data_IF_325165525326
#
_entry.id   IF_325165525326
#
_cell.length_a   1.000
_cell.length_b   1.000
_cell.length_c   1.000
_cell.angle_alpha   90.00
_cell.angle_beta   90.00
_cell.angle_gamma   90.00
#
_symmetry.space_group_name_H-M   'P 1'
#
loop_
_entity.id
_entity.type
_entity.pdbx_description
1 polymer ?
#
# COMPACT_ATOMS: atom_id res chain seq x y z
N UNK A 1 1.53 -6.86 -4.17
CA UNK A 1 2.43 -7.34 -5.37
C UNK A 1 3.95 -7.41 -4.31
N UNK A 2 3.73 -6.31 -3.08
CA UNK A 2 5.16 -6.06 -2.38
C UNK A 2 5.22 -7.29 -1.67
N UNK A 3 3.93 -7.78 -0.90
CA UNK A 3 4.12 -9.29 0.26
C UNK A 3 4.93 -10.36 -0.83
N UNK A 4 4.92 -10.69 -1.89
CA UNK A 4 5.66 -11.54 -2.30
C UNK A 4 7.30 -11.56 -2.05
N UNK A 5 7.66 -10.28 -2.30
CA UNK A 5 8.74 -9.56 -2.25
C UNK A 5 9.35 -9.68 -0.98
N UNK A 6 8.79 -9.71 -0.19
CA UNK A 6 9.10 -9.42 1.29
C UNK A 6 9.12 -10.81 1.74
N UNK A 7 8.11 -11.74 1.66
CA UNK A 7 7.95 -13.42 2.45
C UNK A 7 9.33 -14.04 1.81
N UNK A 8 9.97 -13.78 0.35
CA UNK A 8 11.17 -14.08 -0.64
C UNK A 8 12.51 -13.82 0.44
N UNK A 9 12.57 -12.38 0.65
CA UNK A 9 13.70 -12.11 1.66
C UNK A 9 13.76 -12.63 2.83
N UNK A 10 12.87 -12.60 3.44
CA UNK A 10 12.48 -12.88 4.96
C UNK A 10 12.71 -14.85 4.97
N UNK A 11 12.62 -15.42 3.58
CA UNK A 11 12.91 -16.83 3.84
C UNK A 11 14.69 -16.66 3.35
N UNK A 12 15.12 -16.08 2.79
CA UNK A 12 16.64 -16.00 2.42
C UNK A 12 17.31 -15.36 3.64
N UNK A 13 16.96 -14.44 4.46
CA UNK A 13 17.31 -14.18 5.94
C UNK A 13 17.16 -15.30 7.09
N UNK A 14 16.07 -16.09 6.77
CA UNK A 14 16.03 -17.08 7.59
C UNK A 14 17.52 -18.44 7.79
N UNK A 15 17.35 -18.24 6.31
CA UNK A 15 18.76 -19.41 5.47
C UNK A 15 20.22 -19.10 5.76
N UNK A 16 20.02 -17.49 6.14
CA UNK A 16 21.61 -17.17 5.76
C UNK A 16 21.40 -16.84 7.39
N UNK A 17 21.07 -17.08 8.65
CA UNK A 17 21.12 -16.69 10.18
C UNK A 17 22.29 -18.21 10.21
N UNK A 18 23.33 -17.61 10.58
CA UNK A 18 24.27 -19.22 11.48
C UNK A 18 23.82 -19.38 12.44
N UNK A 19 23.23 -19.15 13.01
CA UNK A 19 22.14 -19.85 14.37
C UNK A 19 21.18 -20.80 14.26
N UNK A 20 21.15 -21.08 12.90
CA UNK A 20 20.03 -21.80 11.95
C UNK A 20 20.17 -22.92 11.48
N UNK A 21 21.47 -22.79 11.17
CA UNK A 21 22.10 -23.73 10.38
C UNK A 21 21.93 -25.60 10.59
N UNK A 22 21.61 -25.83 11.43
CA UNK A 22 21.03 -27.03 11.72
C UNK A 22 19.46 -27.42 11.23
N UNK A 23 18.77 -26.71 10.65
CA UNK A 23 17.27 -26.72 10.34
C UNK A 23 17.29 -26.44 8.92
N UNK A 24 18.31 -27.26 7.80
CA UNK A 24 18.82 -26.29 6.82
C UNK A 24 18.41 -27.26 5.51
N UNK A 25 17.62 -28.45 5.80
CA UNK A 25 17.51 -29.67 4.32
C UNK A 25 16.23 -29.16 3.93
N UNK A 26 15.08 -29.73 4.97
CA UNK A 26 13.81 -29.57 4.87
C UNK A 26 13.08 -27.97 4.11
N UNK A 27 13.62 -27.02 5.13
CA UNK A 27 13.16 -26.00 4.84
C UNK A 27 13.35 -25.15 3.62
N UNK A 28 14.76 -25.73 3.07
CA UNK A 28 15.73 -24.58 1.61
C UNK A 28 14.88 -25.94 0.39
N UNK A 29 14.52 -27.35 0.86
CA UNK A 29 13.58 -28.26 0.02
C UNK A 29 12.34 -27.46 -0.40
N UNK A 30 11.89 -26.43 0.80
CA UNK A 30 10.36 -26.37 0.64
C UNK A 30 10.56 -24.90 -0.49
N UNK A 31 11.44 -24.05 0.25
CA UNK A 31 11.72 -22.97 0.29
C UNK A 31 11.70 -22.27 -1.69
N UNK A 32 12.82 -23.24 -2.20
CA UNK A 32 13.26 -23.46 -3.14
C UNK A 32 12.47 -23.32 -4.45
N UNK A 33 11.25 -24.41 -4.45
CA UNK A 33 9.92 -24.30 -5.17
C UNK A 33 9.40 -23.14 -5.13
N UNK A 34 8.89 -22.64 -4.34
CA UNK A 34 7.83 -21.18 -4.00
C UNK A 34 8.59 -19.93 -3.95
N UNK A 35 10.03 -20.38 -4.15
CA UNK A 35 10.73 -18.81 -4.59
C UNK A 35 10.63 -19.03 -6.07
N UNK A 36 10.51 -19.86 -6.84
CA UNK A 36 10.32 -19.82 -8.54
C UNK A 36 9.03 -19.50 -8.93
N UNK A 37 8.22 -20.11 -8.38
CA UNK A 37 6.39 -19.96 -8.95
C UNK A 37 6.44 -18.05 -8.13
N UNK A 38 6.94 -17.83 -7.26
CA UNK A 38 6.87 -16.41 -6.87
C UNK A 38 7.82 -15.70 -7.71
N UNK A 39 8.86 -15.71 -8.30
CA UNK A 39 9.70 -14.76 -9.15
C UNK A 39 8.95 -15.25 -10.74
N UNK A 40 8.35 -16.25 -11.16
CA UNK A 40 7.35 -16.61 -12.40
C UNK A 40 6.43 -15.70 -12.33
N UNK A 41 5.52 -15.54 -11.46
CA UNK A 41 4.07 -14.93 -10.84
C UNK A 41 4.52 -13.27 -11.26
N UNK A 42 5.69 -12.79 -10.54
CA UNK A 42 6.24 -11.45 -10.90
C UNK A 42 6.98 -11.03 -11.85
N UNK A 43 7.28 -12.11 -12.61
CA UNK A 43 7.82 -11.44 -14.08
C UNK A 43 6.27 -11.31 -14.96
N UNK A 44 5.64 -12.52 -14.86
CA UNK A 44 3.98 -12.69 -15.47
C UNK A 44 3.28 -10.99 -15.24
N UNK A 45 2.96 -10.59 -13.82
CA UNK A 45 2.48 -9.19 -13.36
C UNK A 45 3.72 -8.11 -14.21
N UNK A 46 4.68 -8.30 -14.37
CA UNK A 46 5.16 -7.17 -15.00
C UNK A 46 4.93 -7.27 -16.50
N UNK A 47 4.82 -8.02 -16.76
CA UNK A 47 4.49 -7.99 -18.27
C UNK A 47 3.16 -7.50 -18.69
N UNK A 48 2.02 -7.85 -17.80
CA UNK A 48 0.67 -7.33 -17.50
C UNK A 48 0.57 -5.96 -17.30
N UNK A 49 1.25 -4.95 -16.43
CA UNK A 49 1.75 -4.01 -16.23
C UNK A 49 2.15 -3.55 -17.31
N UNK A 50 3.06 -3.46 -18.02
CA UNK A 50 3.75 -3.00 -19.44
C UNK A 50 2.69 -3.06 -20.52
N UNK A 51 1.53 -4.21 -20.79
CA UNK A 51 0.34 -4.29 -21.91
C UNK A 51 -0.68 -3.29 -21.12
N UNK A 52 -0.81 -3.17 -19.98
CA UNK A 52 -1.91 -2.47 -19.06
C UNK A 52 -1.17 -0.89 -19.69
N UNK A 53 -0.32 -0.75 -19.53
CA UNK A 53 0.37 0.76 -20.00
C UNK A 53 0.19 1.60 -21.18
N UNK A 54 0.25 0.06 -22.31
CA UNK A 54 0.00 0.36 -23.54
C UNK A 54 -1.22 0.38 -23.75
N UNK A 55 -2.15 -0.07 -23.50
CA UNK A 55 -3.66 0.08 -24.18
C UNK A 55 -3.64 1.43 -23.25
N UNK A 56 -3.90 2.15 -22.15
CA UNK A 56 -3.98 3.02 -21.46
C UNK A 56 -3.34 4.20 -22.20
N UNK A 57 -2.36 4.00 -23.08
CA UNK A 57 -2.02 4.93 -23.81
C UNK A 57 -2.26 4.84 -24.94
N UNK A 58 -2.39 4.02 -25.88
CA UNK A 58 -3.33 4.44 -27.15
C UNK A 58 -4.41 4.64 -26.70
N UNK A 59 -5.24 3.85 -25.57
CA UNK A 59 -6.26 4.87 -25.35
C UNK A 59 -6.45 6.49 -25.26
N UNK A 60 -5.71 7.02 -24.54
CA UNK A 60 -5.08 7.99 -24.58
C UNK A 60 -5.02 8.81 -25.75
N UNK A 61 -3.80 8.21 -26.55
CA UNK A 61 -3.63 8.62 -27.89
C UNK A 61 -5.19 9.37 -28.86
N UNK A 62 -6.20 7.83 -28.65
CA UNK A 62 -7.18 8.11 -29.24
C UNK A 62 -8.00 9.45 -28.85
N UNK A 63 -7.94 9.69 -27.58
CA UNK A 63 -8.62 10.73 -26.82
C UNK A 63 -8.01 12.06 -27.00
N UNK A 64 -7.27 12.23 -27.12
CA UNK A 64 -6.45 13.55 -27.29
C UNK A 64 -7.29 14.00 -29.18
N UNK A 65 -7.66 15.09 -28.75
CA UNK A 65 -8.34 15.84 -30.07
C UNK A 65 -7.12 16.36 -31.48
N UNK A 66 -7.63 15.59 -32.40
CA UNK A 66 -6.95 15.87 -33.88
C UNK A 66 -6.65 17.38 -33.48
N UNK A 67 -7.05 18.30 -33.18
CA UNK A 67 -7.05 19.83 -33.16
C UNK A 67 -6.87 20.54 -31.94
N UNK A 68 -6.11 21.08 -31.50
CA UNK A 68 -5.86 21.75 -30.27
C UNK A 68 -7.01 22.89 -29.90
N UNK A 69 -8.28 22.86 -30.81
CA UNK A 69 -8.58 24.16 -30.43
C UNK A 69 -10.44 23.28 -30.48
N UNK A 70 -10.20 21.68 -30.35
CA UNK A 70 -11.41 21.25 -29.74
C UNK A 70 -11.13 21.16 -28.35
N UNK A 71 -10.24 21.28 -27.82
CA UNK A 71 -9.81 21.52 -26.34
C UNK A 71 -10.96 22.61 -25.25
N UNK A 72 -11.56 22.35 -24.94
CA UNK A 72 -12.03 23.32 -24.06
C UNK A 72 -11.38 23.93 -23.06
N UNK A 73 -10.77 25.28 -23.18
CA UNK A 73 -10.12 25.97 -22.36
C UNK A 73 -10.52 25.89 -21.16
N UNK A 74 -9.14 25.16 -20.09
CA UNK A 74 -9.63 25.48 -18.62
C UNK A 74 -9.97 26.46 -18.16
N UNK A 75 -11.03 27.08 -18.00
CA UNK A 75 -11.83 28.43 -17.62
C UNK A 75 -11.41 28.69 -16.10
N UNK A 76 -10.03 29.51 -15.54
CA UNK A 76 -9.88 29.81 -14.16
C UNK A 76 -10.90 30.83 -13.68
N UNK A 77 -11.67 31.25 -14.72
CA UNK A 77 -13.00 31.91 -13.95
C UNK A 77 -13.21 31.04 -12.65
N UNK A 78 -13.82 31.48 -11.64
CA UNK A 78 -14.56 30.75 -10.59
C UNK A 78 -16.26 30.34 -11.56
N UNK A 79 -16.09 29.09 -10.98
CA UNK A 79 -17.93 29.06 -11.77
C UNK A 79 -18.94 30.14 -11.09
N UNK A 80 -19.75 30.95 -11.58
CA UNK A 80 -20.23 31.95 -11.19
C UNK A 80 -21.64 31.43 -10.42
N UNK A 81 -21.49 31.11 -9.34
CA UNK A 81 -22.52 30.61 -7.94
C UNK A 81 -23.62 30.12 -9.06
N UNK A 82 -23.49 28.75 -9.62
CA UNK A 82 -24.83 27.82 -10.34
C UNK A 82 -24.54 27.20 -8.20
N UNK A 83 -25.98 27.73 -8.00
CA UNK A 83 -26.92 27.01 -7.00
C UNK A 83 -26.73 25.52 -7.11
N UNK A 84 -25.81 24.66 -6.36
CA UNK A 84 -25.29 23.38 -6.42
C UNK A 84 -26.86 22.66 -6.92
N UNK A 85 -26.87 21.66 -7.96
CA UNK A 85 -28.21 20.84 -7.85
C UNK A 85 -28.21 20.22 -6.41
N UNK A 86 -29.59 20.01 -6.16
CA UNK A 86 -30.20 19.16 -5.11
C UNK A 86 -29.09 17.95 -4.78
N UNK A 87 -28.91 16.83 -5.88
CA UNK A 87 -28.00 15.48 -5.74
C UNK A 87 -26.69 16.36 -5.48
N UNK A 88 -26.30 17.63 -5.90
CA UNK A 88 -24.74 18.03 -5.55
C UNK A 88 -24.49 18.39 -3.92
N UNK A 89 -25.80 18.85 -3.67
CA UNK A 89 -25.83 19.48 -2.43
C UNK A 89 -25.83 18.19 -1.66
N UNK A 90 -26.62 17.00 -1.77
CA UNK A 90 -26.64 15.44 -1.00
C UNK A 90 -25.71 15.00 -0.68
N UNK A 91 -24.77 15.18 -1.59
CA UNK A 91 -23.47 14.26 -2.03
C UNK A 91 -21.83 15.00 -1.43
N UNK A 92 -22.02 16.82 -1.59
CA UNK A 92 -21.57 17.78 -0.54
C UNK A 92 -21.56 17.11 1.40
N UNK A 93 -22.72 16.73 1.28
CA UNK A 93 -23.03 16.47 3.02
C UNK A 93 -22.71 15.07 3.35
N UNK A 94 -22.85 14.61 2.40
CA UNK A 94 -22.31 12.86 2.53
C UNK A 94 -21.12 12.77 2.81
N UNK A 95 -19.88 13.78 1.63
CA UNK A 95 -18.67 13.96 1.51
C UNK A 95 -17.80 14.07 2.90
N UNK A 96 -18.36 15.40 3.73
CA UNK A 96 -18.25 15.71 4.64
C UNK A 96 -18.47 14.98 6.45
N UNK A 97 -20.00 14.37 6.05
CA UNK A 97 -19.95 12.98 7.36
C UNK A 97 -19.15 12.13 6.94
N UNK A 98 -18.76 11.71 6.06
CA UNK A 98 -17.84 10.52 5.94
C UNK A 98 -16.62 10.90 6.60
N UNK A 99 -15.89 12.34 5.76
CA UNK A 99 -14.52 12.86 6.37
C UNK A 99 -14.65 12.82 8.05
N UNK A 100 -15.57 13.78 8.29
CA UNK A 100 -16.26 13.61 9.94
C UNK A 100 -15.63 12.50 10.77
N UNK A 101 -15.88 11.36 10.52
CA UNK A 101 -15.63 9.80 10.72
C UNK A 101 -14.38 9.09 10.67
N UNK A 102 -14.05 9.67 9.00
CA UNK A 102 -12.52 8.92 8.62
C UNK A 102 -11.54 10.06 9.89
N UNK A 103 -11.80 11.18 10.07
CA UNK A 103 -10.66 11.88 11.23
C UNK A 103 -10.99 11.26 12.51
N UNK A 104 -12.64 11.11 13.28
CA UNK A 104 -12.75 10.45 14.69
C UNK A 104 -11.91 9.36 14.54
N UNK A 105 -11.94 8.08 13.20
CA UNK A 105 -11.46 6.79 13.39
C UNK A 105 -9.79 6.79 13.45
N UNK A 106 -9.25 8.06 12.87
CA UNK A 106 -7.81 8.36 12.75
C UNK A 106 -7.52 8.11 14.20
N UNK A 107 -8.28 9.68 14.67
CA UNK A 107 -7.71 10.07 16.31
C UNK A 107 -7.55 8.44 16.85
N UNK A 108 -8.76 7.95 16.85
CA UNK A 108 -8.32 6.32 18.01
C UNK A 108 -7.52 5.27 17.31
N UNK A 109 -7.43 5.19 16.26
CA UNK A 109 -6.00 4.54 15.56
C UNK A 109 -4.89 5.13 16.08
N UNK A 110 -4.45 6.46 16.22
CA UNK A 110 -3.30 7.18 16.68
C UNK A 110 -3.00 6.78 18.15
N UNK A 111 -4.16 6.83 18.96
CA UNK A 111 -4.41 6.51 20.25
C UNK A 111 -4.05 5.44 20.79
N UNK A 112 -4.50 4.04 19.62
CA UNK A 112 -4.03 2.51 19.98
C UNK A 112 -2.58 2.55 19.48
N UNK A 113 -1.70 3.02 18.65
CA UNK A 113 -0.82 3.09 18.25
C UNK A 113 0.20 3.73 19.36
N UNK A 114 -0.21 4.72 20.01
CA UNK A 114 0.59 5.45 20.78
C UNK A 114 0.44 4.52 22.45
N UNK A 115 -0.33 3.67 22.78
CA UNK A 115 -0.81 2.38 24.03
C UNK A 115 0.49 1.65 23.50
N UNK A 116 -0.29 1.23 22.08
CA UNK A 116 1.18 -0.29 22.01
C UNK A 116 2.22 -0.09 22.03
N UNK A 117 2.74 1.20 21.27
CA UNK A 117 4.40 1.16 21.56
C UNK A 117 4.39 1.03 23.13
N UNK A 118 4.27 1.90 23.86
CA UNK A 118 4.55 2.34 24.81
C UNK A 118 4.77 0.93 25.77
N UNK A 119 3.51 -0.07 25.64
CA UNK A 119 3.75 -1.49 26.20
C UNK A 119 4.55 -1.78 25.78
N UNK A 120 4.84 -1.88 24.58
CA UNK A 120 5.93 -2.70 23.57
C UNK A 120 7.34 -2.18 24.73
N UNK A 121 7.43 -0.67 24.51
CA UNK A 121 9.00 -0.53 25.00
C UNK A 121 8.70 -0.63 26.60
N UNK A 122 7.48 -0.95 27.37
CA UNK A 122 7.45 -1.74 28.75
C UNK A 122 8.15 -2.81 29.16
N UNK A 123 7.36 -3.82 27.46
CA UNK A 123 7.65 -5.13 27.81
C UNK A 123 9.15 -5.23 27.55
N UNK A 124 10.02 -4.34 26.77
CA UNK A 124 11.02 -4.74 26.00
C UNK A 124 12.30 -4.46 27.59
N UNK A 125 11.71 -3.64 27.60
CA UNK A 125 12.46 -2.82 29.10
C UNK A 125 12.64 -4.05 30.21
N UNK A 126 11.80 -4.76 30.81
CA UNK A 126 11.15 -5.76 31.74
C UNK A 126 11.77 -7.50 31.40
N UNK A 127 12.13 -7.45 29.61
CA UNK A 127 12.81 -8.38 29.32
C UNK A 127 14.68 -8.12 28.75
N UNK A 128 14.67 -6.97 29.51
CA UNK A 128 16.20 -6.81 29.21
C UNK A 128 16.45 -7.33 30.08
N UNK A 129 17.78 -8.66 30.05
CA UNK A 129 18.33 -9.27 30.89
C UNK A 129 19.50 -8.64 31.63
N UNK A 130 19.68 -7.08 31.67
CA UNK A 130 20.80 -6.37 32.26
C UNK A 130 19.97 -5.65 33.85
N UNK A 131 18.58 -5.64 33.49
CA UNK A 131 17.88 -5.31 34.84
C UNK A 131 17.39 -6.36 35.45
N UNK A 132 17.22 -7.66 35.19
CA UNK A 132 16.88 -8.92 36.20
C UNK A 132 18.50 -9.26 37.21
N UNK A 133 19.14 -8.08 37.53
CA UNK A 133 20.70 -8.86 37.86
C UNK A 133 20.80 -8.11 39.19
N UNK A 134 19.32 -7.41 39.79
CA UNK A 134 19.36 -7.55 41.28
C UNK A 134 18.84 -7.50 42.01
#
# INVERSE_FOLDING_TARGET
MLSGLRDLMLLFYACMDPKTRGVSAHQASIAGPQCVETLRQMKSNKELLKQAFHVVKESCDRLLPADISDLVPYIDTPIKNKEPSPELKQLIIAREEVTKRLLTVTEELEKLRRILTKTVWELNDLTDLNVQKF
#
